data_IF_338310182392
#
_entry.id   IF_338310182392
#
_cell.length_a   1.000
_cell.length_b   1.000
_cell.length_c   1.000
_cell.angle_alpha   90.00
_cell.angle_beta   90.00
_cell.angle_gamma   90.00
#
_symmetry.space_group_name_H-M   'P 1'
#
loop_
_entity.id
_entity.type
_entity.pdbx_description
1 polymer ?
#
# COMPACT_ATOMS: atom_id res chain seq x y z
N UNK A 1 13.34 -0.88 -12.36
CA UNK A 1 14.07 0.57 -12.32
C UNK A 1 13.88 1.42 -11.24
N UNK A 2 12.74 0.68 -10.25
CA UNK A 2 12.24 1.39 -8.88
C UNK A 2 12.70 0.43 -7.57
N UNK A 3 14.21 -0.21 -7.65
CA UNK A 3 15.03 -0.87 -6.67
C UNK A 3 16.10 -0.27 -6.14
N UNK A 4 16.47 0.67 -6.85
CA UNK A 4 17.69 1.20 -6.51
C UNK A 4 17.37 2.76 -5.31
N UNK A 5 17.98 3.08 -4.65
CA UNK A 5 17.61 4.37 -3.87
C UNK A 5 18.32 5.24 -5.00
N UNK A 6 16.47 5.53 -5.17
CA UNK A 6 16.09 7.20 -5.38
C UNK A 6 16.99 8.42 -4.99
N UNK A 7 18.09 8.61 -6.28
CA UNK A 7 19.31 9.59 -5.61
C UNK A 7 18.34 10.81 -4.89
N UNK A 8 19.17 11.42 -3.71
CA UNK A 8 18.52 12.82 -3.35
C UNK A 8 17.90 14.00 -3.87
N UNK A 9 18.71 14.01 -5.12
CA UNK A 9 18.56 15.14 -6.34
C UNK A 9 17.15 14.64 -7.26
N UNK A 10 16.83 13.22 -7.33
CA UNK A 10 15.44 13.00 -8.16
C UNK A 10 14.49 12.85 -7.25
N UNK A 11 14.63 12.96 -5.48
CA UNK A 11 13.62 13.70 -4.74
C UNK A 11 13.43 14.59 -4.35
N UNK A 12 14.00 15.69 -5.08
CA UNK A 12 14.44 16.50 -4.48
C UNK A 12 13.15 17.47 -5.71
N UNK A 13 14.36 17.27 -7.53
CA UNK A 13 13.22 17.61 -8.00
C UNK A 13 11.76 17.54 -8.73
N UNK A 14 11.20 15.82 -8.16
CA UNK A 14 9.87 15.80 -7.93
C UNK A 14 9.32 16.89 -6.80
N UNK A 15 10.22 16.64 -5.61
CA UNK A 15 9.35 18.16 -4.35
C UNK A 15 9.02 19.06 -5.13
N UNK A 16 10.17 19.76 -5.74
CA UNK A 16 10.07 21.06 -6.62
C UNK A 16 8.71 20.97 -7.68
N UNK A 17 8.44 20.07 -8.10
CA UNK A 17 7.41 19.44 -9.14
C UNK A 17 5.94 19.84 -8.94
N UNK A 18 5.97 19.12 -7.54
CA UNK A 18 4.91 18.60 -6.79
C UNK A 18 4.10 20.31 -5.86
N UNK A 19 5.43 20.98 -5.79
CA UNK A 19 5.02 22.35 -4.42
C UNK A 19 4.70 23.29 -6.25
N UNK A 20 4.73 22.74 -7.81
CA UNK A 20 4.22 23.64 -8.61
C UNK A 20 3.14 23.51 -8.81
N UNK A 21 2.03 22.15 -7.75
CA UNK A 21 0.73 21.67 -8.20
C UNK A 21 -0.25 22.53 -7.19
N UNK A 22 -1.66 21.92 -8.23
CA UNK A 22 -2.85 22.85 -7.51
C UNK A 22 -2.56 23.00 -5.84
N UNK A 23 -3.16 23.91 -4.93
CA UNK A 23 -3.17 23.68 -3.87
C UNK A 23 -3.51 22.81 -2.70
N UNK A 24 -4.85 22.54 -3.54
CA UNK A 24 -5.53 21.19 -3.03
C UNK A 24 -4.55 20.01 -2.89
N UNK A 25 -3.67 19.67 -3.46
CA UNK A 25 -2.14 18.86 -3.66
C UNK A 25 -1.28 19.29 -2.18
N UNK A 26 -0.93 20.22 -2.71
CA UNK A 26 0.21 21.26 -2.34
C UNK A 26 0.10 21.37 -0.85
N UNK A 27 -1.12 21.64 0.04
CA UNK A 27 -1.21 22.04 0.94
C UNK A 27 -0.88 20.63 2.16
N UNK A 28 -2.04 19.67 1.48
CA UNK A 28 -1.66 18.30 2.52
C UNK A 28 -0.16 18.14 2.23
N UNK A 29 0.18 18.11 1.41
CA UNK A 29 1.42 17.51 0.91
C UNK A 29 3.16 18.50 2.08
N UNK A 30 2.49 19.74 2.04
CA UNK A 30 3.39 20.36 3.09
C UNK A 30 3.30 19.79 4.72
N UNK A 31 2.09 19.35 4.83
CA UNK A 31 1.50 18.85 6.56
C UNK A 31 2.82 17.43 6.79
N UNK A 32 2.75 16.93 5.60
CA UNK A 32 3.72 15.55 5.91
C UNK A 32 5.14 15.80 5.38
N UNK A 33 5.20 16.29 4.42
CA UNK A 33 6.58 16.30 3.33
C UNK A 33 7.66 16.29 4.36
N UNK A 34 7.73 17.24 5.26
CA UNK A 34 8.73 17.17 6.30
C UNK A 34 9.49 15.93 7.01
N UNK A 35 8.19 14.93 7.15
CA UNK A 35 8.38 13.86 8.04
C UNK A 35 8.74 12.79 6.57
N UNK A 36 8.22 12.54 5.81
CA UNK A 36 7.80 11.64 4.84
C UNK A 36 9.04 11.44 3.97
N UNK A 37 9.06 12.51 3.88
CA UNK A 37 10.81 12.75 2.52
C UNK A 37 12.28 12.00 3.48
N UNK A 38 12.39 12.41 4.85
CA UNK A 38 12.96 12.04 5.74
C UNK A 38 13.84 10.42 5.20
N UNK A 39 14.93 10.38 4.65
CA UNK A 39 15.45 9.23 4.31
C UNK A 39 15.69 7.96 5.42
N UNK A 40 15.45 8.52 6.47
CA UNK A 40 15.52 7.36 8.10
C UNK A 40 13.56 7.09 7.50
N UNK A 41 13.15 8.09 7.63
CA UNK A 41 11.24 7.73 7.91
C UNK A 41 11.18 6.76 6.30
N UNK A 42 11.96 6.95 4.88
CA UNK A 42 11.64 6.18 3.94
C UNK A 42 12.15 4.65 4.69
N UNK A 43 13.59 4.53 4.96
CA UNK A 43 14.38 3.76 5.02
C UNK A 43 13.11 2.62 6.00
N UNK A 44 12.51 3.37 6.94
CA UNK A 44 12.04 2.51 8.18
C UNK A 44 10.86 1.74 7.70
N UNK A 45 9.62 3.03 6.54
CA UNK A 45 8.47 2.48 6.27
C UNK A 45 9.04 1.63 5.47
N UNK A 46 10.05 1.18 4.33
CA UNK A 46 10.58 0.19 3.63
C UNK A 46 11.21 -1.40 3.97
N UNK A 47 11.79 -1.11 5.60
CA UNK A 47 12.28 -2.04 5.67
C UNK A 47 12.04 -2.77 7.25
N UNK A 48 11.37 -2.13 7.83
CA UNK A 48 10.94 -2.39 9.53
C UNK A 48 9.69 -2.23 9.97
N UNK A 49 8.91 -1.08 9.12
CA UNK A 49 7.37 -0.63 10.08
C UNK A 49 6.57 -1.51 10.19
N UNK A 50 6.35 -2.78 9.71
CA UNK A 50 5.45 -3.80 9.63
C UNK A 50 5.89 -4.93 11.43
N UNK A 51 7.47 -5.18 11.59
CA UNK A 51 8.39 -5.69 12.43
C UNK A 51 7.97 -5.24 13.67
N UNK A 52 8.00 -3.88 13.67
CA UNK A 52 7.61 -2.88 14.91
C UNK A 52 6.03 -3.56 15.47
N UNK A 53 5.36 -3.84 15.22
CA UNK A 53 3.71 -4.48 14.98
C UNK A 53 3.65 -5.86 15.39
N UNK A 54 4.76 -6.69 15.02
CA UNK A 54 4.88 -7.87 15.42
C UNK A 54 4.39 -8.37 14.00
N UNK A 55 3.66 -7.99 13.24
CA UNK A 55 3.54 -8.61 11.36
C UNK A 55 4.66 -8.73 10.56
N UNK A 56 4.45 -9.94 10.08
CA UNK A 56 5.68 -10.43 9.14
C UNK A 56 5.73 -10.11 7.93
N UNK A 57 6.94 -10.06 7.25
CA UNK A 57 7.27 -9.11 5.94
C UNK A 57 6.29 -10.83 5.28
N UNK A 58 5.73 -10.25 4.02
CA UNK A 58 5.24 -11.56 2.93
C UNK A 58 5.91 -11.14 1.76
N UNK A 59 5.75 -11.83 0.70
CA UNK A 59 5.40 -11.50 -0.69
C UNK A 59 4.18 -10.57 -0.87
N UNK A 60 4.37 -10.20 -1.32
CA UNK A 60 3.31 -8.47 -2.21
C UNK A 60 3.77 -8.29 -3.18
N UNK A 61 2.73 -8.42 -3.83
CA UNK A 61 2.57 -7.81 -5.81
C UNK A 61 3.29 -6.21 -5.68
N UNK A 62 3.07 -5.18 -4.99
CA UNK A 62 3.75 -4.08 -5.11
C UNK A 62 2.91 -3.33 -6.50
N UNK A 63 2.58 -3.51 -7.52
CA UNK A 63 1.25 -2.85 -7.64
C UNK A 63 0.28 -3.14 -8.05
N UNK A 64 -0.65 -3.61 -6.95
CA UNK A 64 -1.73 -4.24 -7.13
C UNK A 64 -3.11 -3.38 -7.59
N UNK A 65 -3.60 -3.68 -8.12
CA UNK A 65 -4.50 -2.45 -8.89
C UNK A 65 -5.76 -3.52 -10.09
N UNK A 66 -6.86 -2.09 -10.05
CA UNK A 66 -7.84 -3.06 -11.09
C UNK A 66 -7.18 -3.57 -12.46
N UNK A 67 -6.10 -3.34 -13.18
CA UNK A 67 -5.89 -3.43 -14.53
C UNK A 67 -4.33 -4.60 -14.32
N UNK A 68 -4.38 -4.81 -12.96
CA UNK A 68 -3.49 -5.79 -12.93
C UNK A 68 -4.31 -7.14 -12.64
N UNK A 69 -5.49 -7.18 -12.50
CA UNK A 69 -6.84 -8.04 -12.09
C UNK A 69 -7.04 -8.52 -13.16
N UNK A 70 -6.77 -9.64 -13.43
CA UNK A 70 -7.75 -10.64 -14.68
C UNK A 70 -9.00 -11.61 -13.98
N UNK A 71 -10.33 -11.06 -14.63
CA UNK A 71 -11.95 -11.72 -14.23
C UNK A 71 -12.03 -12.17 -15.12
N UNK A 72 -13.19 -13.65 -14.77
CA UNK A 72 -13.74 -14.53 -15.60
C UNK A 72 -14.97 -13.48 -16.34
N UNK A 73 -14.94 -13.67 -17.62
CA UNK A 73 -16.06 -13.21 -18.07
C UNK A 73 -17.31 -13.75 -18.05
N UNK A 74 -17.84 -14.93 -17.58
CA UNK A 74 -18.71 -15.46 -17.32
C UNK A 74 -18.88 -15.50 -15.71
N UNK A 75 -18.16 -14.96 -15.17
CA UNK A 75 -18.54 -14.97 -13.84
C UNK A 75 -17.31 -13.44 -13.41
N UNK A 76 -17.90 -12.15 -13.09
CA UNK A 76 -17.48 -11.00 -13.05
C UNK A 76 -16.51 -10.58 -11.61
N UNK A 77 -17.58 -11.93 -10.74
CA UNK A 77 -17.18 -12.06 -9.24
C UNK A 77 -16.04 -12.94 -8.91
N UNK A 78 -15.07 -13.41 -10.07
CA UNK A 78 -14.35 -14.85 -9.53
C UNK A 78 -13.34 -14.26 -10.28
N UNK A 79 -11.95 -13.76 -9.39
CA UNK A 79 -10.65 -13.23 -9.91
C UNK A 79 -10.39 -15.12 -10.73
N UNK A 80 -9.52 -14.57 -11.91
CA UNK A 80 -8.61 -15.22 -12.42
C UNK A 80 -7.30 -15.45 -12.48
N UNK A 81 -6.55 -14.48 -12.33
CA UNK A 81 -5.56 -14.12 -11.94
C UNK A 81 -4.92 -12.57 -11.56
N UNK A 82 -3.27 -12.73 -10.79
CA UNK A 82 -3.21 -11.61 -10.91
C UNK A 82 -1.87 -11.72 -12.00
N UNK A 83 -1.69 -10.51 -12.09
CA UNK A 83 -0.65 -10.03 -13.41
C UNK A 83 0.17 -8.87 -13.01
N UNK A 84 1.28 -9.12 -13.95
CA UNK A 84 2.59 -7.77 -14.28
C UNK A 84 2.93 -7.50 -12.59
N UNK A 85 3.91 -8.80 -12.06
CA UNK A 85 4.74 -8.57 -10.88
C UNK A 85 5.80 -8.11 -10.99
N UNK A 86 5.99 -6.90 -11.53
CA UNK A 86 7.27 -6.45 -11.84
C UNK A 86 8.33 -5.81 -10.46
N UNK A 87 6.92 -5.47 -9.74
CA UNK A 87 7.20 -4.52 -8.93
C UNK A 87 7.06 -5.54 -7.28
N UNK A 88 7.17 -6.92 -7.71
CA UNK A 88 6.77 -8.18 -6.33
C UNK A 88 8.18 -7.72 -5.44
N UNK A 89 7.95 -7.87 -3.97
CA UNK A 89 8.73 -7.40 -3.19
C UNK A 89 8.46 -8.63 -1.44
N UNK A 90 9.53 -8.25 -0.98
CA UNK A 90 9.23 -8.53 0.54
C UNK A 90 8.87 -7.20 1.42
N UNK A 91 7.56 -7.76 1.67
CA UNK A 91 7.88 -6.30 2.60
C UNK A 91 6.07 -6.61 3.75
N UNK A 92 5.23 -5.21 3.82
CA UNK A 92 4.37 -4.83 4.75
C UNK A 92 3.31 -5.80 4.00
N UNK A 93 2.28 -6.77 4.58
CA UNK A 93 1.60 -7.24 4.33
C UNK A 93 0.15 -6.53 3.54
N UNK A 94 -0.25 -5.21 4.03
CA UNK A 94 -1.54 -4.91 3.50
C UNK A 94 -0.86 -3.89 2.41
N UNK A 95 0.38 -4.02 1.73
CA UNK A 95 0.85 -2.82 0.67
C UNK A 95 0.05 -3.33 -0.48
N UNK A 96 -0.41 -4.18 -1.00
CA UNK A 96 -1.35 -4.77 -1.85
C UNK A 96 -2.51 -4.55 -1.73
N UNK A 97 -3.31 -4.45 -0.37
CA UNK A 97 -4.30 -4.06 0.09
C UNK A 97 -4.67 -2.33 -0.05
N UNK A 98 -3.29 -1.85 0.17
CA UNK A 98 -3.82 -0.20 0.31
C UNK A 98 -3.79 -0.21 -1.11
N UNK A 99 -2.75 -0.65 -1.69
CA UNK A 99 -2.52 -0.40 -3.26
C UNK A 99 -4.11 -0.74 -4.05
N UNK A 100 -4.36 -1.42 -3.93
CA UNK A 100 -5.92 -1.72 -4.34
C UNK A 100 -7.22 -0.78 -4.10
N UNK A 101 -7.06 -0.69 -2.68
CA UNK A 101 -8.15 0.58 -1.78
C UNK A 101 -7.50 2.04 -2.41
N UNK A 102 -6.72 2.10 -2.35
CA UNK A 102 -6.09 3.69 -3.53
C UNK A 102 -6.70 4.16 -4.52
N UNK A 103 -6.25 2.82 -5.71
CA UNK A 103 -5.84 2.86 -7.22
C UNK A 103 -7.76 2.62 -7.99
N UNK A 104 -8.53 2.16 -7.09
CA UNK A 104 -9.43 1.51 -7.48
C UNK A 104 -11.04 1.76 -6.93
N UNK A 105 -10.75 2.37 -5.32
CA UNK A 105 -12.13 2.10 -5.14
C UNK A 105 -12.17 3.71 -4.86
N UNK A 106 -13.59 4.03 -4.52
CA UNK A 106 -13.78 5.54 -5.35
C UNK A 106 -13.42 5.91 -3.33
N UNK A 107 -13.22 7.28 -3.22
CA UNK A 107 -13.13 7.73 -2.21
C UNK A 107 -13.97 7.82 -1.30
N UNK A 108 -14.95 8.45 -1.41
CA UNK A 108 -16.57 8.29 -0.46
C UNK A 108 -16.32 6.65 0.41
N UNK A 109 -16.72 6.10 -0.81
CA UNK A 109 -16.41 4.60 -0.67
C UNK A 109 -15.56 3.69 0.44
N UNK A 110 -13.94 3.84 -0.01
CA UNK A 110 -12.80 3.73 1.11
C UNK A 110 -13.07 3.87 2.24
N UNK A 111 -13.17 5.38 2.42
CA UNK A 111 -13.20 6.04 4.09
C UNK A 111 -14.32 5.29 4.43
N UNK A 112 -15.25 5.31 4.04
CA UNK A 112 -16.89 4.42 4.60
C UNK A 112 -15.96 3.07 5.27
N UNK A 113 -15.66 2.41 4.37
CA UNK A 113 -15.22 0.66 4.39
C UNK A 113 -14.33 0.55 4.86
N UNK A 114 -13.12 1.29 5.68
CA UNK A 114 -12.17 1.26 6.40
C UNK A 114 -12.25 1.79 7.57
N UNK A 115 -13.44 2.68 7.42
CA UNK A 115 -14.30 3.22 8.99
C UNK A 115 -14.68 1.80 9.76
N UNK A 116 -15.42 1.04 8.62
CA UNK A 116 -16.33 -0.54 9.11
C UNK A 116 -14.81 -0.92 9.24
N UNK A 117 -14.03 -0.90 9.33
CA UNK A 117 -12.85 -2.47 9.33
C UNK A 117 -12.89 -3.50 8.95
N UNK A 118 -14.14 -3.62 7.88
CA UNK A 118 -14.73 -5.08 7.18
C UNK A 118 -13.72 -5.50 6.95
N UNK A 119 -12.89 -4.93 5.46
CA UNK A 119 -11.74 -5.54 5.16
C UNK A 119 -10.16 -5.93 5.30
N UNK A 120 -9.69 -5.35 6.43
CA UNK A 120 -9.12 -6.12 7.39
C UNK A 120 -9.75 -7.14 8.29
N UNK A 121 -11.23 -7.18 8.93
CA UNK A 121 -11.66 -8.26 9.50
C UNK A 121 -11.65 -9.36 8.19
N UNK A 122 -12.19 -9.34 7.51
CA UNK A 122 -12.46 -10.23 6.09
C UNK A 122 -10.69 -10.98 5.82
N UNK A 123 -9.76 -10.23 5.64
CA UNK A 123 -8.62 -10.34 5.10
C UNK A 123 -7.94 -11.05 6.38
N UNK A 124 -7.84 -10.63 7.98
CA UNK A 124 -7.32 -11.65 8.58
C UNK A 124 -8.49 -13.24 8.93
N UNK A 125 -9.34 -13.22 8.94
CA UNK A 125 -10.67 -14.43 9.01
C UNK A 125 -10.11 -15.17 7.82
N UNK A 126 -9.94 -15.15 6.88
CA UNK A 126 -10.20 -16.00 5.49
C UNK A 126 -8.36 -16.25 5.46
N UNK A 127 -7.46 -15.31 6.20
CA UNK A 127 -5.85 -15.92 6.13
C UNK A 127 -5.79 -17.24 7.43
N UNK A 128 -6.42 -16.89 8.18
CA UNK A 128 -6.40 -17.85 9.10
C UNK A 128 -6.91 -18.94 9.29
N UNK A 129 -8.35 -18.80 8.34
CA UNK A 129 -8.81 -20.13 8.05
C UNK A 129 -7.65 -20.72 6.94
N UNK A 130 -7.27 -20.70 6.11
CA UNK A 130 -6.22 -20.90 4.92
C UNK A 130 -5.33 -21.26 5.77
N UNK A 131 -4.42 -20.69 7.02
CA UNK A 131 -3.63 -21.24 7.59
C UNK A 131 -3.82 -23.03 8.38
N UNK A 132 -4.91 -22.58 8.98
CA UNK A 132 -5.69 -24.01 9.65
C UNK A 132 -5.50 -24.77 8.28
N UNK A 133 -6.33 -24.87 7.46
CA UNK A 133 -6.55 -25.46 6.23
C UNK A 133 -5.24 -26.18 5.78
N UNK A 134 -4.28 -25.48 5.74
CA UNK A 134 -2.97 -25.80 5.62
C UNK A 134 -1.87 -26.69 6.70
N UNK A 135 -3.10 -26.70 7.83
CA UNK A 135 -2.20 -27.54 9.17
C UNK A 135 -1.04 -26.70 9.60
N UNK A 136 -1.30 -25.66 9.30
CA UNK A 136 -0.62 -23.96 10.64
C UNK A 136 -1.21 -23.34 11.38
N UNK A 137 0.02 -23.00 12.12
CA UNK A 137 -1.27 -22.13 13.18
C UNK A 137 -1.44 -21.10 13.09
N UNK A 138 -2.27 -20.61 13.02
CA UNK A 138 -3.18 -19.05 13.39
C UNK A 138 -2.12 -18.03 13.40
N UNK A 139 -2.40 -16.70 12.90
CA UNK A 139 -0.79 -15.23 12.98
C UNK A 139 -1.32 -15.28 14.67
N UNK A 140 -0.32 -14.30 15.06
CA UNK A 140 -0.29 -14.17 16.34
C UNK A 140 -0.60 -12.49 16.80
N UNK A 141 -0.94 -11.70 15.63
CA UNK A 141 -1.46 -10.24 15.40
C UNK A 141 -2.57 -10.44 15.65
N UNK A 142 -2.83 -9.30 16.01
CA UNK A 142 -5.18 -9.15 15.55
C UNK A 142 -5.30 -7.73 14.66
N UNK A 143 -6.25 -7.73 14.60
CA UNK A 143 -6.85 -6.69 13.73
C UNK A 143 -6.11 -4.99 13.83
N UNK A 144 -5.76 -4.42 15.53
CA UNK A 144 -5.29 -3.59 16.02
C UNK A 144 -4.28 -3.37 15.16
N UNK A 145 -2.98 -4.38 15.41
CA UNK A 145 -1.38 -4.55 14.86
C UNK A 145 -1.47 -4.45 13.13
N UNK A 146 -2.51 -5.20 12.62
CA UNK A 146 -3.14 -5.12 11.61
C UNK A 146 -3.38 -3.69 10.75
N UNK A 147 -4.43 -3.15 11.43
CA UNK A 147 -4.65 -1.34 11.53
C UNK A 147 -3.60 -0.57 11.37
N UNK A 148 -2.61 -1.01 11.77
CA UNK A 148 -1.46 -0.56 12.03
C UNK A 148 -0.58 0.16 10.60
N UNK A 149 -0.07 -1.38 10.64
CA UNK A 149 0.89 -1.49 9.20
C UNK A 149 0.00 -1.15 7.70
N UNK A 150 -1.54 -1.11 7.97
CA UNK A 150 -2.63 -0.77 6.76
C UNK A 150 -2.15 0.57 6.86
N UNK A 151 -2.49 1.62 7.92
CA UNK A 151 -2.22 2.92 8.26
C UNK A 151 -0.70 3.27 7.53
N UNK A 152 -0.06 2.44 7.85
CA UNK A 152 0.93 3.00 7.09
C UNK A 152 1.51 2.62 5.86
N UNK A 153 0.77 1.62 5.26
CA UNK A 153 0.64 1.33 3.88
C UNK A 153 0.17 2.29 2.98
N UNK A 154 -1.19 2.75 3.14
CA UNK A 154 -1.79 3.85 2.81
C UNK A 154 -1.30 4.72 2.78
N UNK A 155 0.01 5.28 4.07
CA UNK A 155 0.70 6.41 3.62
C UNK A 155 1.66 6.33 2.45
N UNK A 156 2.41 5.45 2.95
CA UNK A 156 3.38 5.01 1.80
C UNK A 156 3.08 5.47 0.19
N UNK A 157 1.66 4.66 -0.03
CA UNK A 157 1.22 4.02 -1.13
C UNK A 157 0.98 5.50 -1.90
N UNK A 158 -0.10 6.42 -0.54
CA UNK A 158 -0.62 8.06 -1.45
C UNK A 158 1.10 8.46 -1.66
N UNK A 159 1.35 8.62 -0.95
CA UNK A 159 3.15 9.40 -1.32
C UNK A 159 3.47 8.77 -2.86
N UNK A 160 3.97 7.39 -2.63
CA UNK A 160 4.00 6.97 -4.40
C UNK A 160 3.23 7.86 -5.19
N UNK A 161 1.91 7.70 -5.27
CA UNK A 161 1.59 8.28 -6.23
C UNK A 161 1.39 9.69 -6.88
N UNK A 162 1.40 10.97 -5.20
CA UNK A 162 2.07 12.28 -5.30
C UNK A 162 3.55 12.25 -5.86
N UNK A 163 4.35 11.65 -5.26
CA UNK A 163 5.69 11.96 -6.09
C UNK A 163 5.43 11.13 -7.62
N UNK A 164 4.84 10.40 -8.37
CA UNK A 164 4.70 9.85 -9.76
C UNK A 164 4.00 11.15 -10.29
N UNK A 165 2.73 11.78 -9.93
CA UNK A 165 1.88 13.42 -10.89
C UNK A 165 2.77 13.55 -11.81
N UNK A 166 4.05 14.13 -11.44
CA UNK A 166 5.08 14.49 -12.35
C UNK A 166 5.72 13.76 -13.39
N UNK A 167 5.68 12.85 -13.25
CA UNK A 167 5.78 12.02 -14.74
C UNK A 167 4.39 11.92 -15.66
N UNK A 168 3.25 12.47 -15.33
CA UNK A 168 1.94 12.38 -16.44
C UNK A 168 1.47 13.87 -16.27
N UNK A 169 2.62 14.62 -16.22
CA UNK A 169 1.76 16.19 -16.68
C UNK A 169 3.36 16.48 -17.87
#
# INVERSE_FOLDING_TARGET
MWGQSVSEEFSSAMIEQIMELDEDIVEPFKKIGNIVIKPDFVKWMKEKCENDYGVPEILTHGDLWNNNLLWYNNNPSRLAAFIDWQLATIGNPMTDISRLMLATVEPDLRRKIEKEGKILELYLNELNKKLVELGMEKVKYGIEELQHVYNLAIISQAIGRVMEIPFFE
#
